data_IF_103303027398
#
_entry.id   IF_103303027398
#
_cell.length_a   1.000
_cell.length_b   1.000
_cell.length_c   1.000
_cell.angle_alpha   90.00
_cell.angle_beta   90.00
_cell.angle_gamma   90.00
#
_symmetry.space_group_name_H-M   'P 1'
#
loop_
_entity.id
_entity.type
_entity.pdbx_description
1 polymer ?
#
# COMPACT_ATOMS: atom_id res chain seq x y z
N UNK A 1 -25.80 -8.21 -17.87
CA UNK A 1 -25.99 -8.39 -16.49
C UNK A 1 -24.85 -8.03 -15.42
N UNK A 2 -24.63 -7.40 -14.68
CA UNK A 2 -23.74 -7.17 -13.57
C UNK A 2 -23.58 -8.40 -12.82
N UNK A 3 -22.39 -9.22 -13.01
CA UNK A 3 -22.02 -10.17 -12.75
C UNK A 3 -21.46 -10.09 -10.88
N UNK A 4 -22.49 -9.55 -10.28
CA UNK A 4 -22.52 -9.23 -8.71
C UNK A 4 -22.20 -10.40 -8.24
N UNK A 5 -21.07 -11.21 -7.68
CA UNK A 5 -20.12 -11.82 -7.40
C UNK A 5 -21.14 -12.57 -5.82
N UNK A 6 -21.43 -13.22 -5.75
CA UNK A 6 -21.74 -13.99 -4.26
C UNK A 6 -21.27 -13.16 -3.14
N UNK A 7 -22.12 -13.44 -1.77
CA UNK A 7 -21.20 -12.51 -0.40
C UNK A 7 -20.03 -13.79 0.13
N UNK A 8 -18.92 -13.38 0.64
CA UNK A 8 -18.37 -14.35 1.18
C UNK A 8 -18.85 -15.15 1.48
N UNK A 9 -18.51 -16.71 1.61
CA UNK A 9 -18.91 -17.61 2.57
C UNK A 9 -18.04 -17.40 4.36
N UNK A 10 -18.61 -18.07 5.14
CA UNK A 10 -18.34 -17.78 6.58
C UNK A 10 -16.79 -18.39 6.48
N UNK A 11 -15.92 -19.15 6.07
CA UNK A 11 -14.59 -19.68 5.93
C UNK A 11 -14.22 -18.64 5.27
N UNK A 12 -14.64 -18.08 3.92
CA UNK A 12 -13.88 -17.10 3.32
C UNK A 12 -14.10 -15.64 4.13
N UNK A 13 -14.49 -15.54 4.80
CA UNK A 13 -14.70 -14.01 5.51
C UNK A 13 -13.54 -14.51 6.81
N UNK A 14 -14.09 -15.67 7.44
CA UNK A 14 -13.02 -15.97 8.51
C UNK A 14 -11.13 -15.80 7.53
N UNK A 15 -10.80 -16.64 7.04
CA UNK A 15 -9.76 -16.23 5.86
C UNK A 15 -9.09 -14.86 6.03
N UNK A 16 -10.39 -14.17 5.63
CA UNK A 16 -9.89 -12.90 5.18
C UNK A 16 -9.57 -12.23 5.98
N UNK A 17 -9.99 -12.48 7.77
CA UNK A 17 -9.74 -11.73 8.56
C UNK A 17 -7.97 -11.91 9.10
N UNK A 18 -7.35 -13.43 8.34
CA UNK A 18 -6.24 -13.45 9.21
C UNK A 18 -4.92 -12.61 8.84
N UNK A 19 -5.39 -12.25 6.94
CA UNK A 19 -3.78 -11.13 6.58
C UNK A 19 -3.80 -9.68 7.32
N UNK A 20 -5.32 -9.11 7.99
CA UNK A 20 -5.74 -8.14 8.96
C UNK A 20 -4.57 -7.97 10.05
N UNK A 21 -5.21 -9.38 10.40
CA UNK A 21 -4.84 -9.71 12.05
C UNK A 21 -3.17 -10.09 12.01
N UNK A 22 -2.76 -10.17 10.87
CA UNK A 22 -1.01 -10.19 10.81
C UNK A 22 -0.17 -8.87 10.83
N UNK A 23 -0.73 -8.40 10.00
CA UNK A 23 -0.57 -6.74 9.87
C UNK A 23 -0.39 -6.17 10.87
N UNK A 24 -1.49 -6.24 11.80
CA UNK A 24 -2.07 -5.46 13.08
C UNK A 24 -0.86 -6.02 14.25
N UNK A 25 -0.65 -7.22 13.95
CA UNK A 25 0.54 -7.62 14.98
C UNK A 25 1.75 -7.28 14.50
N UNK A 26 2.49 -6.97 13.34
CA UNK A 26 3.63 -6.76 12.39
C UNK A 26 3.40 -5.16 12.97
N UNK A 27 2.94 -4.19 12.59
CA UNK A 27 2.48 -3.07 13.11
C UNK A 27 2.83 -2.94 14.60
N UNK A 28 2.08 -3.42 15.59
CA UNK A 28 2.54 -3.41 16.64
C UNK A 28 3.66 -3.88 17.48
N UNK A 29 4.22 -4.76 16.96
CA UNK A 29 5.75 -4.92 16.78
C UNK A 29 6.70 -3.39 16.37
N UNK A 30 6.56 -3.07 15.28
CA UNK A 30 7.70 -1.95 14.40
C UNK A 30 7.12 -0.40 16.15
N UNK A 31 5.87 -0.23 16.66
CA UNK A 31 5.89 0.95 17.58
C UNK A 31 6.56 0.46 18.52
N UNK A 32 6.02 -0.71 19.23
CA UNK A 32 6.91 -1.04 20.76
C UNK A 32 8.43 -1.01 20.35
N UNK A 33 9.17 -0.78 18.92
CA UNK A 33 10.46 -0.90 19.31
C UNK A 33 10.81 0.46 19.35
N UNK A 34 10.15 1.25 18.14
CA UNK A 34 10.12 2.85 18.23
C UNK A 34 10.05 3.52 19.82
N UNK A 35 9.01 2.84 20.52
CA UNK A 35 8.82 3.58 21.70
C UNK A 35 9.87 3.04 22.85
N UNK A 36 10.61 1.74 22.82
CA UNK A 36 11.89 0.91 23.09
C UNK A 36 12.72 2.16 22.76
N UNK A 37 12.79 1.84 21.77
CA UNK A 37 14.05 3.00 21.41
C UNK A 37 14.17 4.17 21.69
N UNK A 38 13.11 5.28 21.95
CA UNK A 38 12.90 6.43 21.88
C UNK A 38 12.97 6.56 23.90
N UNK A 39 12.68 5.81 24.38
CA UNK A 39 12.74 5.94 25.87
C UNK A 39 14.11 5.37 26.20
N UNK A 40 14.66 4.08 26.10
CA UNK A 40 15.88 3.70 26.72
C UNK A 40 16.80 3.97 25.30
N UNK A 41 17.03 4.26 24.58
CA UNK A 41 18.34 4.81 24.01
C UNK A 41 18.17 6.43 23.40
N UNK A 42 17.30 6.87 23.45
CA UNK A 42 17.21 8.33 23.24
C UNK A 42 17.04 8.96 24.40
N UNK A 43 16.56 8.22 25.74
CA UNK A 43 16.31 8.89 26.49
C UNK A 43 15.16 10.30 27.13
N UNK A 44 14.32 9.85 25.64
CA UNK A 44 13.32 10.62 25.53
C UNK A 44 11.85 10.11 26.40
N UNK A 45 12.18 10.02 27.76
CA UNK A 45 11.09 8.99 28.34
C UNK A 45 9.24 9.20 27.73
N UNK A 46 9.52 10.87 28.14
CA UNK A 46 7.67 11.39 28.02
C UNK A 46 7.63 11.71 26.15
N UNK A 47 8.84 11.22 25.30
CA UNK A 47 8.00 11.08 24.06
C UNK A 47 7.28 10.86 23.70
N UNK A 48 7.08 9.40 24.04
CA UNK A 48 5.65 8.52 23.62
C UNK A 48 4.41 9.75 23.64
N UNK A 49 4.18 10.20 24.48
CA UNK A 49 2.69 10.69 24.92
C UNK A 49 2.98 12.11 24.20
N UNK A 50 3.94 13.09 24.95
CA UNK A 50 3.98 14.69 24.43
C UNK A 50 4.26 15.07 23.10
N UNK A 51 4.87 13.81 22.26
CA UNK A 51 5.57 13.54 21.00
C UNK A 51 4.96 12.75 20.71
N UNK A 52 3.68 12.35 20.77
CA UNK A 52 3.11 10.81 20.18
C UNK A 52 3.01 10.12 18.68
N UNK A 53 2.77 11.72 17.89
CA UNK A 53 2.86 11.63 16.27
C UNK A 53 3.90 11.60 15.92
N UNK A 54 4.76 11.78 16.35
CA UNK A 54 6.28 11.44 15.60
C UNK A 54 6.85 9.99 15.77
N UNK A 55 6.68 9.76 17.48
CA UNK A 55 7.33 8.22 17.55
C UNK A 55 5.85 7.22 16.46
N UNK A 56 4.39 7.83 16.78
CA UNK A 56 3.75 7.11 15.50
C UNK A 56 4.56 6.46 14.61
N UNK A 57 4.80 7.86 14.00
CA UNK A 57 5.05 8.32 12.23
C UNK A 57 6.29 7.32 11.72
N UNK A 58 7.28 7.71 12.79
CA UNK A 58 8.40 6.80 12.74
C UNK A 58 8.34 5.28 12.94
N UNK A 59 7.62 4.81 13.91
CA UNK A 59 6.77 3.76 13.47
C UNK A 59 5.96 2.52 11.99
N UNK A 60 5.35 3.73 11.84
CA UNK A 60 4.37 3.54 10.60
C UNK A 60 5.45 3.54 9.44
N UNK A 61 6.18 4.45 9.37
CA UNK A 61 7.50 4.46 8.63
C UNK A 61 8.50 3.15 8.02
N UNK A 62 8.53 3.13 9.46
CA UNK A 62 9.73 1.45 9.61
C UNK A 62 8.89 0.20 8.69
N UNK A 63 7.71 0.68 9.67
CA UNK A 63 6.61 -0.65 9.44
C UNK A 63 6.56 -0.68 7.68
N UNK A 64 5.70 0.31 7.58
CA UNK A 64 5.70 0.21 5.73
C UNK A 64 7.10 0.00 5.29
N UNK A 65 8.57 0.15 5.39
CA UNK A 65 9.19 0.35 4.36
C UNK A 65 9.16 -1.38 4.34
N UNK A 66 9.73 -2.16 5.56
CA UNK A 66 9.44 -3.78 5.73
C UNK A 66 8.35 -4.56 5.12
N UNK A 67 7.42 -3.74 4.96
CA UNK A 67 6.45 -4.33 4.85
C UNK A 67 6.50 -4.41 2.91
N UNK A 68 6.06 -3.05 2.36
CA UNK A 68 6.42 -2.79 1.02
C UNK A 68 7.69 -3.58 0.25
N UNK A 69 8.55 -4.35 0.39
CA UNK A 69 9.81 -4.79 -0.03
C UNK A 69 9.50 -5.42 -1.52
N UNK A 70 10.05 -5.31 -2.10
CA UNK A 70 10.64 -5.44 -3.48
C UNK A 70 9.42 -6.53 -3.94
N UNK A 71 8.27 -5.71 -4.67
CA UNK A 71 7.58 -6.49 -5.70
C UNK A 71 7.94 -6.58 -6.82
N UNK A 72 7.83 -8.31 -6.94
CA UNK A 72 8.27 -8.48 -8.28
C UNK A 72 7.11 -8.09 -9.11
N UNK A 73 7.07 -7.06 -10.35
CA UNK A 73 6.10 -6.40 -11.47
C UNK A 73 6.16 -8.13 -12.28
N UNK A 74 5.23 -8.54 -12.07
CA UNK A 74 5.56 -9.22 -12.94
C UNK A 74 5.06 -9.23 -14.63
N UNK A 75 6.13 -9.19 -15.43
CA UNK A 75 5.90 -9.05 -16.81
C UNK A 75 5.62 -10.12 -17.59
N UNK A 76 4.79 -9.87 -18.57
CA UNK A 76 4.42 -10.99 -19.54
C UNK A 76 5.14 -11.25 -20.27
N UNK A 77 5.53 -12.40 -21.49
CA UNK A 77 6.29 -12.13 -22.51
C UNK A 77 6.46 -11.00 -23.90
N UNK A 78 5.30 -10.58 -23.46
CA UNK A 78 5.39 -9.06 -24.15
C UNK A 78 5.92 -7.86 -23.72
N UNK A 79 6.48 -7.62 -22.37
CA UNK A 79 7.22 -6.64 -21.88
C UNK A 79 6.22 -6.09 -21.17
N UNK A 80 4.63 -6.28 -20.76
CA UNK A 80 3.83 -5.36 -20.41
C UNK A 80 3.34 -6.73 -19.01
N UNK A 81 2.72 -5.51 -17.89
CA UNK A 81 2.69 -6.16 -16.48
C UNK A 81 1.39 -6.79 -16.68
N UNK A 82 1.69 -8.06 -16.00
CA UNK A 82 0.60 -9.25 -16.23
C UNK A 82 -0.54 -8.93 -14.80
N UNK A 83 -1.21 -8.12 -15.39
CA UNK A 83 -2.86 -7.67 -14.97
C UNK A 83 -3.69 -8.73 -14.50
N UNK A 84 -3.30 -10.02 -15.07
CA UNK A 84 -4.35 -11.27 -14.49
C UNK A 84 -3.87 -11.55 -13.04
N UNK A 85 -2.68 -11.25 -12.45
CA UNK A 85 -2.33 -11.61 -11.37
C UNK A 85 -2.38 -10.87 -10.32
N UNK A 86 -3.37 -9.98 -10.12
CA UNK A 86 -3.72 -9.16 -9.47
C UNK A 86 -4.61 -9.11 -8.43
N UNK A 87 -4.70 -9.16 -7.17
CA UNK A 87 -5.74 -9.62 -6.53
C UNK A 87 -5.79 -8.33 -5.16
N UNK A 88 -7.37 -8.41 -4.46
CA UNK A 88 -7.62 -7.68 -4.09
C UNK A 88 -8.12 -6.28 -4.15
N UNK A 89 -7.89 -5.07 -3.32
CA UNK A 89 -7.53 -3.39 -3.96
C UNK A 89 -6.49 -3.11 -5.15
N UNK A 90 -5.87 -3.65 -5.36
CA UNK A 90 -4.81 -4.07 -6.81
C UNK A 90 -6.10 -4.80 -7.79
N UNK A 91 -6.89 -5.51 -7.82
CA UNK A 91 -8.12 -5.60 -9.49
C UNK A 91 -8.90 -4.13 -8.94
N UNK A 92 -9.14 -3.04 -7.87
CA UNK A 92 -10.72 -2.28 -7.90
C UNK A 92 -10.07 -1.28 -8.88
N UNK A 93 -8.44 -0.64 -8.59
CA UNK A 93 -7.99 0.21 -9.46
C UNK A 93 -7.92 0.62 -10.93
N UNK A 94 -7.62 -0.63 -11.91
CA UNK A 94 -7.42 -0.92 -13.59
C UNK A 94 -9.41 0.19 -13.75
N UNK A 95 -10.46 0.15 -13.47
CA UNK A 95 -11.31 0.69 -13.39
C UNK A 95 -11.48 2.01 -13.41
N UNK A 96 -10.67 2.26 -12.04
CA UNK A 96 -10.57 3.70 -11.84
C UNK A 96 -9.76 4.63 -12.64
N UNK A 97 -8.49 4.22 -12.36
CA UNK A 97 -7.33 4.34 -13.24
C UNK A 97 -7.36 5.25 -14.68
N UNK A 98 -8.37 3.99 -15.26
CA UNK A 98 -8.87 4.85 -16.69
C UNK A 98 -9.55 5.79 -17.35
N UNK A 99 -9.81 6.21 -16.12
CA UNK A 99 -10.60 7.56 -16.25
C UNK A 99 -10.08 8.78 -15.71
N UNK A 100 -8.74 9.26 -15.15
CA UNK A 100 -7.56 9.53 -14.76
C UNK A 100 -7.91 10.45 -16.15
N UNK A 101 -7.12 12.27 -16.00
CA UNK A 101 -7.01 13.08 -16.88
C UNK A 101 -6.21 14.15 -16.37
N UNK A 102 -5.63 15.02 -17.59
CA UNK A 102 -5.08 15.68 -17.13
C UNK A 102 -3.45 15.42 -16.19
N UNK A 103 -2.68 16.57 -15.39
CA UNK A 103 -2.02 16.22 -14.08
C UNK A 103 -2.65 15.56 -13.07
N UNK A 104 -1.76 14.36 -12.85
CA UNK A 104 -1.90 13.22 -12.06
C UNK A 104 -1.31 13.14 -10.74
N UNK A 105 -1.40 13.37 -9.60
CA UNK A 105 -0.12 12.99 -8.32
C UNK A 105 -0.85 11.67 -7.73
N UNK A 106 -0.12 10.76 -7.64
CA UNK A 106 0.11 9.42 -7.40
C UNK A 106 0.82 9.94 -5.81
N UNK A 107 -0.30 9.74 -4.53
CA UNK A 107 0.52 9.64 -3.13
C UNK A 107 0.81 8.51 -2.95
N UNK A 108 2.24 8.57 -2.56
CA UNK A 108 2.79 7.61 -2.03
C UNK A 108 2.47 6.34 -2.83
N UNK A 109 3.34 6.19 -4.07
CA UNK A 109 2.76 5.14 -4.93
C UNK A 109 3.62 3.61 -4.45
N UNK A 110 4.75 4.22 -3.64
CA UNK A 110 5.16 2.68 -3.11
C UNK A 110 6.45 2.13 -3.90
N UNK A 111 6.41 1.20 -4.81
CA UNK A 111 7.35 0.25 -5.70
C UNK A 111 6.86 0.79 -7.14
N UNK A 112 5.57 1.73 -7.29
CA UNK A 112 5.22 1.47 -8.34
C UNK A 112 4.67 1.03 -8.69
N UNK A 113 4.13 -0.02 -8.54
CA UNK A 113 3.28 -1.22 -8.89
C UNK A 113 1.83 -0.92 -10.14
N UNK A 114 1.38 0.39 -9.45
CA UNK A 114 0.29 0.89 -10.00
C UNK A 114 0.50 1.73 -11.70
N UNK A 115 1.98 1.87 -11.46
CA UNK A 115 2.08 2.63 -12.86
C UNK A 115 1.86 1.76 -14.29
N UNK A 116 1.82 0.69 -14.26
CA UNK A 116 1.22 0.44 -15.97
C UNK A 116 -0.49 0.36 -16.18
N UNK A 117 -1.30 0.40 -15.05
CA UNK A 117 -2.32 0.86 -15.27
C UNK A 117 -2.96 2.08 -15.57
N UNK A 118 -1.97 2.88 -15.82
CA UNK A 118 -1.59 4.18 -16.03
C UNK A 118 -1.50 4.67 -17.56
N UNK A 119 -0.54 3.39 -18.38
CA UNK A 119 -0.47 3.49 -20.04
C UNK A 119 -1.55 3.56 -20.64
N UNK A 120 -2.41 3.04 -20.68
CA UNK A 120 -3.61 3.17 -21.47
C UNK A 120 -4.31 4.54 -21.12
N UNK A 121 -4.90 5.09 -20.14
CA UNK A 121 -4.89 6.53 -19.73
C UNK A 121 -3.74 7.56 -20.09
N UNK A 122 -3.08 7.23 -19.88
CA UNK A 122 -1.63 8.09 -20.51
C UNK A 122 -1.18 8.93 -21.68
N UNK A 123 -1.48 7.45 -22.27
CA UNK A 123 -1.68 7.84 -23.85
C UNK A 123 -2.73 8.85 -24.33
N UNK A 124 -3.84 9.07 -23.93
CA UNK A 124 -4.77 9.34 -24.23
C UNK A 124 -5.21 10.91 -23.40
N UNK A 125 -5.80 10.82 -22.40
CA UNK A 125 -6.26 11.68 -21.58
C UNK A 125 -5.10 12.56 -20.24
N UNK A 126 -3.83 11.69 -19.44
CA UNK A 126 -3.03 12.06 -18.97
C UNK A 126 -2.14 12.19 -19.40
N UNK A 127 -1.47 13.88 -19.20
CA UNK A 127 -0.13 14.60 -19.20
C UNK A 127 0.90 14.83 -18.69
N UNK A 128 0.74 14.17 -17.43
CA UNK A 128 1.56 13.74 -16.36
C UNK A 128 1.78 13.44 -15.00
N UNK A 129 2.08 12.37 -14.81
CA UNK A 129 2.40 11.75 -13.59
C UNK A 129 3.43 12.11 -12.62
N UNK A 130 2.82 12.63 -11.35
CA UNK A 130 4.00 12.94 -10.20
C UNK A 130 3.70 11.81 -9.26
N UNK A 131 4.49 11.39 -8.62
CA UNK A 131 4.39 10.24 -7.66
C UNK A 131 5.84 10.54 -6.45
N UNK A 132 5.00 11.17 -5.57
CA UNK A 132 5.92 11.45 -4.24
C UNK A 132 5.83 10.77 -3.53
N UNK A 133 7.05 9.92 -3.02
CA UNK A 133 7.74 8.63 -1.95
C UNK A 133 8.56 9.14 -1.17
N UNK A 134 8.34 9.02 0.12
CA UNK A 134 9.17 9.68 1.17
C UNK A 134 10.85 8.78 1.47
#
# INVERSE_FOLDING_TARGET
MEDVDPPPSFSEYISGLFGPALLLVWSFKHYAIVVSETVFRRGQILAPILRSAQVRDEAFGRFWIEFAGPQDVTVNDEGVPDISKLRASGALIPPLLKKARGVVLDIGPGTGSQMPFFIEPAAKNVSAIYGPEP
#
